data_IF_776047387113
#
_entry.id   IF_776047387113
#
_cell.length_a   1.000
_cell.length_b   1.000
_cell.length_c   1.000
_cell.angle_alpha   90.00
_cell.angle_beta   90.00
_cell.angle_gamma   90.00
#
_symmetry.space_group_name_H-M   'P 1'
#
loop_
_entity.id
_entity.type
_entity.pdbx_description
1 polymer ?
#
# COMPACT_ATOMS: atom_id res chain seq x y z
N UNK A 1 26.82 -19.28 6.12
CA UNK A 1 25.85 -17.62 5.34
C UNK A 1 27.72 -17.08 4.95
N UNK A 2 27.77 -16.36 3.95
CA UNK A 2 28.74 -15.57 3.60
C UNK A 2 28.02 -14.49 3.88
N UNK A 3 28.86 -12.71 4.10
CA UNK A 3 28.38 -11.64 4.17
C UNK A 3 27.75 -11.33 2.42
N UNK A 4 28.48 -11.69 1.14
CA UNK A 4 28.28 -11.99 -0.32
C UNK A 4 26.68 -12.04 -0.33
N UNK A 5 26.22 -13.38 0.50
CA UNK A 5 24.85 -13.82 0.15
C UNK A 5 23.85 -13.36 1.16
N UNK A 6 23.95 -12.17 2.11
CA UNK A 6 23.35 -11.20 3.19
C UNK A 6 23.25 -10.37 2.41
N UNK A 7 23.96 -9.83 1.68
CA UNK A 7 23.96 -8.83 0.82
C UNK A 7 23.02 -8.52 -0.43
N UNK A 8 23.39 -9.91 -1.03
CA UNK A 8 22.38 -10.25 -2.17
C UNK A 8 20.82 -10.35 -1.71
N UNK A 9 20.53 -10.96 -0.03
CA UNK A 9 19.35 -11.26 0.23
C UNK A 9 18.76 -9.76 0.35
N UNK A 10 19.31 -9.37 1.09
CA UNK A 10 18.84 -7.41 1.50
C UNK A 10 18.61 -6.97 0.26
N UNK A 11 19.21 -6.77 -1.14
CA UNK A 11 18.72 -6.46 -2.52
C UNK A 11 17.71 -7.04 -2.91
N UNK A 12 17.53 -8.59 -2.73
CA UNK A 12 16.29 -9.02 -3.39
C UNK A 12 14.90 -8.46 -2.62
N UNK A 13 15.22 -8.54 -1.33
CA UNK A 13 14.05 -8.12 -0.47
C UNK A 13 13.90 -6.55 -0.20
N UNK A 14 14.64 -5.83 -1.02
CA UNK A 14 14.63 -4.37 -0.92
C UNK A 14 13.68 -4.33 -2.17
N UNK A 15 14.16 -4.97 -3.63
CA UNK A 15 13.53 -5.31 -4.54
C UNK A 15 11.99 -5.53 -4.52
N UNK A 16 11.65 -6.90 -3.83
CA UNK A 16 10.36 -6.99 -3.81
C UNK A 16 9.82 -6.29 -2.65
N UNK A 17 10.38 -5.10 -1.68
CA UNK A 17 9.47 -4.56 -0.82
C UNK A 17 9.13 -3.32 -1.58
N UNK A 18 9.81 -2.78 -2.63
CA UNK A 18 9.41 -2.00 -3.48
C UNK A 18 8.45 -1.86 -4.88
N UNK A 19 8.32 -3.42 -5.03
CA UNK A 19 7.25 -4.26 -5.56
C UNK A 19 6.27 -3.92 -5.09
N UNK A 20 5.95 -4.49 -4.27
CA UNK A 20 5.08 -4.34 -3.09
C UNK A 20 4.66 -2.63 -2.95
N UNK A 21 5.34 -1.90 -2.63
CA UNK A 21 4.91 -0.50 -2.61
C UNK A 21 3.94 0.04 -3.58
N UNK A 22 4.71 -0.26 -5.39
CA UNK A 22 4.32 0.13 -6.31
C UNK A 22 2.55 -0.73 -6.27
N UNK A 23 2.77 -1.59 -5.91
CA UNK A 23 1.34 -3.03 -5.73
C UNK A 23 0.19 -1.86 -4.94
N UNK A 24 1.10 -1.91 -4.30
CA UNK A 24 -0.08 -1.02 -2.96
C UNK A 24 -0.57 0.64 -3.73
N UNK A 25 0.40 1.23 -3.92
CA UNK A 25 -0.11 2.39 -4.87
C UNK A 25 -1.00 2.32 -5.75
N UNK A 26 -0.99 1.31 -6.67
CA UNK A 26 -2.07 1.14 -8.02
C UNK A 26 -3.37 0.57 -7.50
N UNK A 27 -3.39 0.05 -6.05
CA UNK A 27 -4.39 -0.50 -5.52
C UNK A 27 -5.29 0.85 -5.16
N UNK A 28 -4.35 1.80 -4.16
CA UNK A 28 -4.68 2.64 -3.98
C UNK A 28 -5.74 4.11 -4.68
N UNK A 29 -4.31 4.14 -6.09
CA UNK A 29 -5.45 5.10 -7.23
C UNK A 29 -6.37 4.36 -7.78
N UNK A 30 -7.11 2.71 -7.87
CA UNK A 30 -8.11 2.53 -8.20
C UNK A 30 -9.33 2.68 -7.01
N UNK A 31 -8.87 2.50 -5.99
CA UNK A 31 -9.90 3.12 -4.79
C UNK A 31 -9.89 4.37 -5.01
N UNK A 32 -9.29 5.36 -5.20
CA UNK A 32 -9.24 6.97 -5.39
C UNK A 32 -10.65 6.98 -6.43
N UNK A 33 -9.98 6.33 -7.51
CA UNK A 33 -11.08 6.54 -8.73
C UNK A 33 -11.76 6.12 -8.69
N UNK A 34 -12.81 4.89 -7.74
CA UNK A 34 -13.82 4.36 -7.71
C UNK A 34 -14.40 5.24 -6.91
N UNK A 35 -14.21 6.04 -5.79
CA UNK A 35 -14.50 7.16 -4.64
C UNK A 35 -14.67 7.97 -5.59
N UNK A 36 -14.31 8.52 -6.59
CA UNK A 36 -14.78 9.92 -7.01
C UNK A 36 -15.75 9.44 -8.28
N UNK A 37 -15.88 8.17 -8.91
CA UNK A 37 -16.85 8.09 -9.12
C UNK A 37 -18.26 7.97 -8.97
N UNK A 38 -18.25 7.16 -7.41
CA UNK A 38 -19.04 7.42 -6.51
C UNK A 38 -19.45 8.37 -6.28
N UNK A 39 -18.95 9.41 -5.66
CA UNK A 39 -19.47 10.75 -5.61
C UNK A 39 -20.18 11.75 -6.63
N UNK A 40 -19.57 11.30 -7.86
CA UNK A 40 -20.17 11.67 -9.05
C UNK A 40 -21.53 11.51 -9.34
N UNK A 41 -21.89 9.83 -9.36
CA UNK A 41 -22.72 9.19 -9.57
C UNK A 41 -23.92 9.67 -8.57
N UNK A 42 -23.52 9.71 -7.23
CA UNK A 42 -24.17 10.39 -6.41
C UNK A 42 -24.72 12.20 -6.61
N UNK A 43 -23.69 12.61 -6.92
CA UNK A 43 -24.23 14.15 -7.58
C UNK A 43 -25.61 14.31 -8.69
N UNK A 44 -25.19 13.49 -9.57
CA UNK A 44 -25.58 12.96 -10.76
C UNK A 44 -26.98 12.96 -10.41
N UNK A 45 -27.44 12.09 -9.76
CA UNK A 45 -28.57 11.37 -9.05
C UNK A 45 -29.43 12.20 -8.46
N UNK A 46 -28.41 13.02 -7.83
CA UNK A 46 -29.61 14.38 -7.01
C UNK A 46 -29.71 15.33 -7.83
N UNK A 47 -28.88 16.11 -8.58
CA UNK A 47 -29.08 16.88 -9.76
C UNK A 47 -30.39 16.13 -10.77
N UNK A 48 -30.60 15.16 -10.90
CA UNK A 48 -31.44 14.13 -11.84
C UNK A 48 -33.15 14.02 -11.18
N UNK A 49 -32.59 13.54 -9.91
CA UNK A 49 -33.81 14.14 -8.81
C UNK A 49 -34.65 15.49 -8.61
N UNK A 50 -33.65 16.78 -8.08
CA UNK A 50 -34.08 18.02 -8.32
C UNK A 50 -34.47 18.55 -9.38
N UNK A 51 -34.08 18.17 -11.18
CA UNK A 51 -34.77 18.47 -11.93
C UNK A 51 -35.78 17.95 -12.64
N UNK A 52 -36.03 16.29 -11.85
CA UNK A 52 -37.65 15.85 -12.00
C UNK A 52 -38.40 16.81 -11.31
N UNK A 53 -38.33 16.97 -10.20
CA UNK A 53 -39.03 17.93 -8.92
C UNK A 53 -39.46 19.11 -9.67
N UNK A 54 -38.48 20.14 -10.45
CA UNK A 54 -38.75 21.53 -10.73
C UNK A 54 -39.24 21.38 -12.08
N UNK A 55 -39.36 20.10 -13.10
CA UNK A 55 -40.06 20.25 -14.23
C UNK A 55 -41.83 19.81 -13.64
N UNK A 56 -41.76 18.76 -12.43
CA UNK A 56 -43.09 18.43 -12.44
C UNK A 56 -43.80 19.53 -11.50
N UNK A 57 -43.27 20.65 -10.53
CA UNK A 57 -43.94 21.90 -9.97
C UNK A 57 -43.95 22.96 -10.67
N UNK A 58 -43.25 23.16 -11.98
CA UNK A 58 -43.33 24.09 -13.17
C UNK A 58 -44.34 23.59 -14.14
N UNK A 59 -44.67 22.21 -14.80
CA UNK A 59 -45.21 22.79 -15.68
C UNK A 59 -46.86 22.07 -15.15
N UNK A 60 -47.60 21.88 -13.94
CA UNK A 60 -48.76 21.15 -13.44
C UNK A 60 -49.20 20.05 -14.22
N UNK A 61 -48.19 19.33 -14.69
CA UNK A 61 -48.63 18.26 -15.61
C UNK A 61 -48.61 18.77 -17.08
N UNK A 62 -47.97 19.74 -17.62
CA UNK A 62 -48.49 19.82 -18.80
C UNK A 62 -47.06 19.26 -20.05
N UNK A 63 -47.32 19.33 -21.25
CA UNK A 63 -46.66 18.33 -21.61
C UNK A 63 -44.99 18.67 -21.76
N UNK A 64 -44.80 19.61 -21.12
CA UNK A 64 -42.94 19.56 -20.67
C UNK A 64 -42.27 18.83 -19.66
N UNK A 65 -43.64 18.41 -18.95
CA UNK A 65 -43.06 17.18 -17.71
C UNK A 65 -42.87 16.01 -18.13
N UNK A 66 -41.54 15.62 -17.39
CA UNK A 66 -41.03 14.20 -18.07
C UNK A 66 -42.27 13.04 -17.57
N UNK A 67 -42.31 12.33 -18.37
CA UNK A 67 -42.86 11.18 -17.68
C UNK A 67 -42.73 10.44 -16.56
N UNK A 68 -43.75 10.08 -15.58
CA UNK A 68 -43.14 9.42 -14.38
C UNK A 68 -42.79 8.00 -14.26
N UNK A 69 -42.98 7.35 -15.32
CA UNK A 69 -42.08 5.99 -15.59
C UNK A 69 -40.57 5.98 -15.80
N UNK A 70 -40.67 7.49 -17.12
CA UNK A 70 -39.26 7.85 -17.41
C UNK A 70 -38.21 8.22 -16.39
N UNK A 71 -38.91 9.15 -15.70
CA UNK A 71 -38.40 9.74 -13.88
C UNK A 71 -37.72 8.19 -13.57
N UNK A 72 -38.85 7.24 -12.96
CA UNK A 72 -38.87 6.45 -12.40
C UNK A 72 -37.98 5.29 -12.83
N UNK A 73 -37.60 5.40 -13.70
CA UNK A 73 -36.45 4.05 -14.18
C UNK A 73 -34.90 5.25 -14.55
N UNK A 74 -34.60 6.46 -14.54
CA UNK A 74 -33.63 7.04 -14.52
C UNK A 74 -33.08 6.73 -13.13
N UNK A 75 -34.36 7.28 -12.22
CA UNK A 75 -33.53 7.26 -10.59
C UNK A 75 -32.78 5.92 -10.57
N UNK A 76 -33.40 4.74 -10.72
CA UNK A 76 -33.52 3.33 -10.63
C UNK A 76 -32.03 2.90 -11.29
N UNK A 77 -32.18 3.25 -12.36
CA UNK A 77 -30.67 3.36 -13.06
C UNK A 77 -29.48 3.28 -12.36
N UNK A 78 -29.60 5.11 -11.76
CA UNK A 78 -28.50 5.67 -11.10
C UNK A 78 -28.34 4.61 -9.74
N UNK A 79 -29.44 3.89 -9.39
CA UNK A 79 -29.33 3.59 -8.01
C UNK A 79 -28.44 2.33 -8.38
N UNK A 80 -29.29 1.32 -9.20
CA UNK A 80 -28.12 0.08 -9.81
C UNK A 80 -26.69 0.88 -9.96
N UNK A 81 -26.27 1.60 -10.29
CA UNK A 81 -24.84 2.32 -10.64
C UNK A 81 -23.84 2.59 -9.40
N UNK A 82 -25.01 3.19 -8.40
CA UNK A 82 -24.73 3.53 -7.08
C UNK A 82 -23.74 1.99 -6.24
N UNK A 83 -25.25 1.27 -6.05
CA UNK A 83 -24.71 -0.21 -5.41
C UNK A 83 -24.05 -0.73 -6.66
N UNK A 84 -23.51 -0.77 -7.50
CA UNK A 84 -22.55 -1.52 -7.94
C UNK A 84 -20.87 -0.92 -8.21
N UNK A 85 -21.21 0.62 -7.75
CA UNK A 85 -20.22 1.26 -7.50
C UNK A 85 -19.37 0.85 -5.54
N UNK A 86 -20.33 0.70 -5.10
CA UNK A 86 -20.08 0.31 -3.70
C UNK A 86 -19.07 -0.91 -3.27
N UNK A 87 -20.01 -1.81 -3.97
CA UNK A 87 -19.34 -3.65 -4.24
C UNK A 87 -18.21 -3.39 -5.08
N UNK A 88 -18.14 -2.96 -5.83
CA UNK A 88 -16.42 -2.63 -6.08
C UNK A 88 -15.60 -2.01 -5.65
N UNK A 89 -16.11 -0.85 -4.70
CA UNK A 89 -15.24 -0.37 -3.05
C UNK A 89 -15.25 -1.04 -2.67
N UNK A 90 -16.13 -2.12 -1.87
CA UNK A 90 -15.61 -2.81 -0.78
C UNK A 90 -14.76 -4.07 -1.62
N UNK A 91 -14.71 -4.28 -2.23
CA UNK A 91 -13.63 -5.36 -3.25
C UNK A 91 -12.72 -4.71 -3.20
N UNK A 92 -12.31 -3.61 -3.62
CA UNK A 92 -10.71 -2.99 -3.54
C UNK A 92 -10.41 -2.77 -2.39
N UNK A 93 -10.84 -1.97 -1.44
CA UNK A 93 -10.88 -2.25 0.47
C UNK A 93 -9.99 -3.10 0.63
N UNK A 94 -10.79 -4.27 0.56
CA UNK A 94 -10.31 -5.46 0.72
C UNK A 94 -8.64 -5.97 0.39
N UNK A 95 -8.84 -5.60 -1.21
CA UNK A 95 -7.36 -5.76 -2.26
C UNK A 95 -6.68 -4.62 -1.34
N UNK A 96 -6.85 -3.35 -1.44
CA UNK A 96 -5.23 -2.17 -0.70
C UNK A 96 -5.14 -2.80 0.76
N UNK A 97 -6.13 -3.81 1.79
CA UNK A 97 -5.82 -4.40 3.22
C UNK A 97 -5.00 -5.55 2.59
N UNK A 98 -5.13 -6.24 2.08
CA UNK A 98 -4.54 -7.17 1.80
C UNK A 98 -2.96 -6.90 1.03
N UNK A 99 -3.11 -6.01 0.15
CA UNK A 99 -1.71 -5.60 -0.27
C UNK A 99 -1.11 -4.60 0.67
N UNK A 100 -1.33 -4.25 1.77
CA UNK A 100 -0.91 -3.52 3.20
C UNK A 100 -0.48 -4.14 3.81
N UNK A 101 -0.91 -5.43 4.03
CA UNK A 101 -0.37 -6.31 5.21
C UNK A 101 0.67 -7.37 4.14
N UNK A 102 0.73 -7.80 3.25
CA UNK A 102 1.74 -8.72 2.08
C UNK A 102 2.87 -7.43 2.64
N UNK A 103 2.76 -5.90 2.16
CA UNK A 103 3.98 -4.88 2.30
C UNK A 103 4.40 -4.97 3.80
N UNK A 104 3.57 -4.84 4.66
CA UNK A 104 3.88 -4.89 6.38
C UNK A 104 4.61 -6.50 6.65
N UNK A 105 4.40 -7.39 6.04
CA UNK A 105 5.27 -8.35 5.94
C UNK A 105 6.55 -8.84 5.48
N UNK A 106 6.82 -7.81 4.29
CA UNK A 106 8.27 -7.69 3.54
C UNK A 106 8.64 -6.01 4.66
N UNK A 107 8.44 -5.85 4.93
CA UNK A 107 9.45 -4.62 6.12
C UNK A 107 9.58 -5.67 7.16
N UNK A 108 8.62 -5.79 7.92
CA UNK A 108 9.28 -7.07 8.96
C UNK A 108 10.53 -7.99 8.53
N UNK A 109 10.63 -8.13 7.29
CA UNK A 109 11.31 -9.46 6.42
C UNK A 109 12.63 -8.63 6.07
N UNK A 110 12.48 -7.18 5.83
CA UNK A 110 14.00 -6.78 5.38
C UNK A 110 14.60 -6.24 6.75
N UNK A 111 13.61 -5.39 7.97
CA UNK A 111 14.00 -5.10 8.87
C UNK A 111 14.80 -6.74 10.20
N UNK A 112 14.18 -7.82 9.69
CA UNK A 112 15.03 -8.82 10.32
C UNK A 112 16.40 -8.74 9.74
N UNK A 113 16.74 -9.09 8.17
CA UNK A 113 17.94 -9.12 7.77
C UNK A 113 18.97 -7.89 8.16
N UNK A 114 18.21 -6.56 8.30
CA UNK A 114 19.12 -5.52 8.90
C UNK A 114 19.50 -5.78 10.07
N UNK A 115 19.25 -6.47 11.17
CA UNK A 115 19.19 -7.17 12.35
C UNK A 115 20.61 -7.68 12.56
N UNK A 116 20.43 -8.94 11.33
CA UNK A 116 21.60 -10.08 11.10
C UNK A 116 22.23 -9.19 10.53
N UNK A 117 22.65 -8.32 9.56
CA UNK A 117 23.84 -7.92 9.16
C UNK A 117 24.33 -6.91 10.21
N UNK A 118 23.60 -6.11 10.88
CA UNK A 118 23.98 -5.26 11.98
C UNK A 118 25.38 -6.56 13.03
N UNK A 119 24.36 -7.39 13.67
CA UNK A 119 25.05 -8.43 14.30
C UNK A 119 26.45 -8.95 13.78
N UNK A 120 26.48 -9.44 12.56
CA UNK A 120 27.73 -9.68 12.07
C UNK A 120 28.58 -8.91 12.01
N UNK A 121 28.36 -7.55 11.57
CA UNK A 121 29.71 -6.47 11.54
C UNK A 121 30.22 -6.12 12.92
N UNK A 122 29.11 -6.51 14.15
CA UNK A 122 29.59 -6.40 15.25
C UNK A 122 30.15 -7.44 15.79
N UNK A 123 30.39 -8.77 15.65
CA UNK A 123 30.98 -9.92 16.07
C UNK A 123 32.40 -9.94 14.70
N UNK A 124 32.31 -9.86 13.54
CA UNK A 124 33.79 -9.66 12.98
C UNK A 124 34.42 -8.38 13.71
N UNK A 125 34.10 -6.97 14.04
CA UNK A 125 34.78 -5.72 14.70
C UNK A 125 35.39 -6.63 16.14
N UNK A 126 34.64 -7.27 16.76
CA UNK A 126 35.27 -7.68 17.93
C UNK A 126 36.57 -8.87 17.53
N UNK A 127 35.69 -9.55 16.97
CA UNK A 127 37.01 -10.86 16.39
C UNK A 127 38.17 -9.98 15.96
N UNK A 128 38.47 -8.94 15.26
CA UNK A 128 39.01 -8.31 14.56
C UNK A 128 40.20 -7.21 16.28
N UNK A 129 39.36 -7.03 17.14
CA UNK A 129 39.91 -6.39 17.99
C UNK A 129 40.58 -7.57 18.83
N UNK A 130 39.97 -8.45 18.96
CA UNK A 130 40.52 -10.00 19.85
C UNK A 130 41.87 -10.26 19.11
N UNK A 131 41.81 -9.94 18.01
CA UNK A 131 43.14 -10.83 17.24
C UNK A 131 44.59 -9.83 17.34
N UNK A 132 44.12 -8.53 16.96
CA UNK A 132 44.85 -7.70 17.14
C UNK A 132 45.18 -7.17 18.66
N UNK A 133 44.30 -7.47 19.68
CA UNK A 133 45.00 -7.85 21.47
C UNK A 133 46.27 -8.68 21.41
N UNK A 134 45.62 -10.28 21.09
CA UNK A 134 46.36 -10.77 20.87
C UNK A 134 47.94 -11.17 20.18
N UNK A 135 48.08 -9.76 18.37
CA UNK A 135 49.25 -9.98 18.56
C UNK A 135 50.04 -8.90 18.89
N UNK A 136 49.37 -8.15 19.75
CA UNK A 136 50.16 -7.30 20.89
C UNK A 136 50.33 -7.40 21.43
N UNK A 137 49.78 -8.47 22.65
CA UNK A 137 50.16 -9.80 23.82
C UNK A 137 51.69 -10.34 23.62
N UNK A 138 51.63 -11.14 22.09
CA UNK A 138 52.40 -11.75 21.96
C UNK A 138 53.68 -10.74 21.32
N UNK A 139 53.54 -9.86 20.72
CA UNK A 139 54.98 -8.89 20.74
C UNK A 139 55.26 -8.49 21.89
N UNK A 140 54.47 -8.03 23.07
CA UNK A 140 55.27 -7.98 24.29
C UNK A 140 55.71 -8.73 25.00
N UNK A 141 55.25 -9.96 25.01
CA UNK A 141 56.01 -11.50 25.34
C UNK A 141 57.46 -11.44 24.93
N UNK A 142 57.60 -11.52 23.23
CA UNK A 142 58.69 -11.20 22.48
C UNK A 142 59.92 -11.02 22.97
N UNK A 143 59.54 -9.06 23.21
CA UNK A 143 60.30 -8.45 23.38
C UNK A 143 61.41 -8.14 24.75
N UNK A 144 60.34 -8.76 25.83
CA UNK A 144 60.69 -8.75 27.18
C UNK A 144 61.06 -10.09 27.81
N UNK A 145 61.13 -11.06 26.96
CA UNK A 145 61.63 -12.69 27.00
C UNK A 145 63.14 -12.43 26.40
N UNK A 146 63.73 -11.38 25.83
CA UNK A 146 64.84 -10.87 25.02
C UNK A 146 65.96 -10.39 25.70
N UNK A 147 65.15 -9.50 26.85
CA UNK A 147 66.34 -8.98 27.83
C UNK A 147 66.74 -9.59 28.95
#
# INVERSE_FOLDING_TARGET
MSTRALELLARLEQQELDRQRRKLAGEETVRERLEHSRQRTRTAIGEAIDGIEQLHAGSNGGPEALPLDVAARLIEGGRRRASDLERAMTIQERRCHAAREELNERIVAVKRLEIVAERRRRAARAQRDRREQQEMEENAIMRHGRE
#
